data_IF_855875980566
#
_entry.id   IF_855875980566
#
_cell.length_a   1.000
_cell.length_b   1.000
_cell.length_c   1.000
_cell.angle_alpha   90.00
_cell.angle_beta   90.00
_cell.angle_gamma   90.00
#
_symmetry.space_group_name_H-M   'P 1'
#
loop_
_entity.id
_entity.type
_entity.pdbx_description
1 polymer ?
#
# COMPACT_ATOMS: atom_id res chain seq x y z
N UNK A 1 5.90 -28.45 7.72
CA UNK A 1 4.65 -28.46 6.88
C UNK A 1 4.68 -27.23 6.52
N UNK A 2 4.54 -27.00 5.32
CA UNK A 2 4.78 -26.17 4.25
C UNK A 2 3.02 -25.17 4.29
N UNK A 3 2.99 -23.77 4.73
CA UNK A 3 2.12 -23.25 4.95
C UNK A 3 1.41 -23.13 3.65
N UNK A 4 0.75 -23.82 2.95
CA UNK A 4 0.07 -23.58 1.39
C UNK A 4 -0.83 -22.51 1.33
N UNK A 5 -0.09 -20.99 0.92
CA UNK A 5 -0.81 -19.68 0.66
C UNK A 5 -1.48 -20.49 -0.82
N UNK A 6 -2.76 -19.79 0.26
CA UNK A 6 -3.87 -19.73 -1.06
C UNK A 6 -3.51 -18.71 -2.12
N UNK A 7 -3.71 -18.80 -3.14
CA UNK A 7 -3.60 -17.79 -4.52
C UNK A 7 -4.50 -17.10 -4.55
N UNK A 8 -4.49 -15.39 -4.55
CA UNK A 8 -6.10 -14.92 -4.19
C UNK A 8 -6.19 -15.11 -5.50
N UNK A 9 -7.97 -15.39 -4.98
CA UNK A 9 -8.90 -15.80 -6.21
C UNK A 9 -8.47 -15.16 -7.34
N UNK A 10 -8.31 -16.03 -8.38
CA UNK A 10 -8.40 -15.73 -10.06
C UNK A 10 -9.79 -14.73 -10.59
N UNK A 11 -9.86 -13.48 -10.65
CA UNK A 11 -10.99 -12.38 -10.81
C UNK A 11 -10.48 -11.13 -11.14
N UNK A 12 -9.36 -10.56 -10.76
CA UNK A 12 -8.02 -9.50 -11.38
C UNK A 12 -7.34 -9.64 -11.91
N UNK A 13 -7.53 -10.36 -13.73
CA UNK A 13 -6.51 -9.62 -14.64
C UNK A 13 -5.68 -8.10 -14.47
N UNK A 14 -5.48 -7.12 -13.68
CA UNK A 14 -5.46 -6.16 -13.75
C UNK A 14 -4.69 -5.36 -12.84
N UNK A 15 -4.10 -4.07 -12.80
CA UNK A 15 -3.57 -3.17 -11.82
C UNK A 15 -4.82 -2.72 -11.07
N UNK A 16 -4.60 -2.70 -9.80
CA UNK A 16 -5.44 -1.91 -8.69
C UNK A 16 -4.78 -0.48 -8.65
N UNK A 17 -5.39 0.36 -9.30
CA UNK A 17 -5.34 1.84 -9.36
C UNK A 17 -5.58 2.76 -7.70
N UNK A 18 -5.09 3.32 -7.48
CA UNK A 18 -5.60 4.24 -6.14
C UNK A 18 -5.38 5.37 -5.61
N UNK A 19 -5.56 5.81 -4.36
CA UNK A 19 -5.07 7.00 -3.64
C UNK A 19 -4.61 6.61 -2.08
N UNK A 20 -4.08 7.14 -1.56
CA UNK A 20 -3.90 7.29 -0.15
C UNK A 20 -5.01 8.34 0.32
N UNK A 21 -5.82 7.47 0.93
CA UNK A 21 -7.21 8.30 1.07
C UNK A 21 -8.45 8.03 0.04
N UNK A 22 -9.39 7.99 0.14
CA UNK A 22 -10.09 8.60 -0.30
C UNK A 22 -11.27 10.12 -0.80
N UNK A 23 -10.49 11.16 -0.38
CA UNK A 23 -10.69 12.48 -0.71
C UNK A 23 -11.04 12.49 -2.23
N UNK A 24 -11.86 13.22 -2.91
CA UNK A 24 -12.88 13.46 -4.15
C UNK A 24 -12.86 15.29 -4.31
N UNK A 25 -11.58 15.51 -4.76
CA UNK A 25 -11.42 16.93 -5.08
C UNK A 25 -12.21 17.61 -5.89
N UNK A 26 -13.20 18.85 -5.76
CA UNK A 26 -13.66 19.47 -6.57
C UNK A 26 -13.49 19.19 -7.93
N UNK A 27 -12.28 19.36 -8.30
CA UNK A 27 -11.82 19.12 -9.95
C UNK A 27 -12.27 17.83 -10.69
N UNK A 28 -12.13 16.70 -9.53
CA UNK A 28 -12.63 15.51 -10.12
C UNK A 28 -13.77 14.66 -9.64
N UNK A 29 -14.53 15.59 -9.00
CA UNK A 29 -16.07 15.60 -8.51
C UNK A 29 -16.70 15.01 -9.74
N UNK A 30 -16.44 15.56 -10.98
CA UNK A 30 -17.65 14.97 -12.53
C UNK A 30 -16.94 13.67 -13.19
N UNK A 31 -16.29 12.97 -11.99
CA UNK A 31 -15.74 11.63 -12.52
C UNK A 31 -16.50 10.12 -11.59
N UNK A 32 -17.51 11.19 -10.61
CA UNK A 32 -17.63 10.36 -9.30
C UNK A 32 -19.17 10.46 -9.68
N UNK A 33 -20.12 9.30 -9.38
CA UNK A 33 -21.44 9.32 -8.90
C UNK A 33 -21.38 10.74 -7.95
N UNK A 34 -22.31 11.68 -7.82
CA UNK A 34 -23.21 12.38 -7.11
C UNK A 34 -23.69 12.07 -5.63
N UNK A 35 -24.15 10.74 -5.27
CA UNK A 35 -24.91 10.88 -4.35
C UNK A 35 -23.89 9.26 -3.74
N UNK A 36 -24.08 9.02 -2.21
CA UNK A 36 -23.25 8.52 -1.52
C UNK A 36 -22.49 9.13 -0.65
N UNK A 37 -21.94 8.29 -0.07
CA UNK A 37 -20.82 9.14 1.08
C UNK A 37 -19.23 8.63 0.33
N UNK A 38 -18.21 9.98 0.49
CA UNK A 38 -17.19 9.76 0.04
C UNK A 38 -16.76 8.87 -0.82
N UNK A 39 -16.44 7.85 0.68
CA UNK A 39 -16.01 6.43 0.60
C UNK A 39 -16.80 5.33 -1.00
N UNK A 40 -17.45 5.36 -1.17
CA UNK A 40 -18.85 5.01 -1.58
C UNK A 40 -18.81 5.28 -2.63
N UNK A 41 -18.68 6.83 -3.45
CA UNK A 41 -18.41 7.27 -4.73
C UNK A 41 -17.07 7.17 -5.11
N UNK A 42 -16.60 6.79 -4.09
CA UNK A 42 -14.86 6.83 -4.29
C UNK A 42 -14.84 5.14 -5.07
N UNK A 43 -15.48 4.58 -4.63
CA UNK A 43 -15.44 2.97 -4.59
C UNK A 43 -16.13 2.41 -5.76
N UNK A 44 -17.18 3.22 -6.42
CA UNK A 44 -18.03 3.68 -7.56
C UNK A 44 -16.63 3.40 -8.90
N UNK A 45 -15.36 3.75 -8.33
CA UNK A 45 -14.64 4.32 -9.52
C UNK A 45 -13.14 3.53 -9.38
N UNK A 46 -12.85 3.48 -8.19
CA UNK A 46 -11.65 2.67 -7.98
C UNK A 46 -11.54 1.25 -7.44
N UNK A 47 -10.56 0.37 -7.79
CA UNK A 47 -10.75 -0.87 -7.22
C UNK A 47 -10.28 -0.82 -5.73
N UNK A 48 -9.53 0.02 -5.39
CA UNK A 48 -8.75 -0.23 -4.07
C UNK A 48 -8.47 0.90 -3.43
N UNK A 49 -8.11 1.27 -2.23
CA UNK A 49 -7.60 2.24 -1.69
C UNK A 49 -6.04 2.01 -0.16
N UNK A 50 -5.61 2.99 0.08
CA UNK A 50 -4.91 3.05 1.11
C UNK A 50 -5.10 3.77 2.53
N UNK A 51 -5.33 3.03 3.46
CA UNK A 51 -5.72 3.78 4.72
C UNK A 51 -4.56 4.31 5.67
N UNK A 52 -4.37 5.67 5.23
CA UNK A 52 -3.15 6.35 5.89
C UNK A 52 -3.48 6.38 7.11
N UNK A 53 -5.26 7.20 8.06
CA UNK A 53 -5.10 7.71 8.90
C UNK A 53 -4.42 6.35 10.18
N UNK A 54 -4.54 5.11 10.13
CA UNK A 54 -4.05 4.21 11.02
C UNK A 54 -3.05 4.36 11.44
N UNK A 55 -1.36 5.26 10.60
CA UNK A 55 -0.65 5.42 10.62
C UNK A 55 -0.31 6.43 12.30
N UNK A 56 -1.25 7.09 12.20
CA UNK A 56 -1.21 8.46 13.21
C UNK A 56 -2.30 8.09 14.13
N UNK A 57 -3.33 7.76 14.08
CA UNK A 57 -4.09 7.19 15.27
C UNK A 57 -4.74 5.85 15.02
N UNK A 58 -5.51 4.83 16.27
CA UNK A 58 -6.25 3.79 16.31
C UNK A 58 -7.68 3.98 15.98
N UNK A 59 -8.15 3.27 14.85
CA UNK A 59 -10.01 3.25 14.49
C UNK A 59 -10.28 2.44 15.49
N UNK A 60 -11.77 2.53 16.11
CA UNK A 60 -13.11 1.70 16.57
C UNK A 60 -13.15 0.50 15.36
N UNK A 61 -13.15 -0.78 16.51
CA UNK A 61 -13.45 -1.76 15.00
C UNK A 61 -15.12 -1.52 14.57
N UNK A 62 -15.83 -0.79 14.99
CA UNK A 62 -16.92 -0.82 14.23
C UNK A 62 -17.04 0.34 13.02
N UNK A 63 -15.70 1.12 12.98
CA UNK A 63 -15.12 2.04 11.83
C UNK A 63 -14.46 1.50 10.60
N UNK A 64 -13.84 -0.11 11.31
CA UNK A 64 -12.91 -0.17 10.03
C UNK A 64 -14.57 -1.39 9.42
N UNK A 65 -15.28 -1.97 10.40
CA UNK A 65 -16.38 -2.93 9.52
C UNK A 65 -17.37 -2.30 8.82
N UNK A 66 -17.81 -0.90 9.02
CA UNK A 66 -18.47 0.13 8.45
C UNK A 66 -18.03 0.41 6.97
N UNK A 67 -16.45 1.22 6.92
CA UNK A 67 -15.64 0.92 5.77
C UNK A 67 -15.51 -0.66 5.01
N UNK A 68 -15.86 -1.94 5.47
CA UNK A 68 -15.86 -2.62 4.64
C UNK A 68 -17.07 -2.73 4.31
N UNK A 69 -17.67 -3.33 4.56
CA UNK A 69 -19.39 -3.28 4.28
C UNK A 69 -19.86 -2.02 3.50
N UNK A 70 -20.02 -0.75 3.71
CA UNK A 70 -19.81 0.35 2.76
C UNK A 70 -19.37 0.30 1.00
N UNK A 71 -18.53 -0.62 0.84
CA UNK A 71 -17.86 -0.58 -0.41
C UNK A 71 -17.77 -2.16 -1.07
N UNK A 72 -18.31 -1.94 -2.47
CA UNK A 72 -18.06 -3.18 -3.45
C UNK A 72 -17.64 -4.79 -2.70
N UNK A 73 -17.64 -5.64 -3.14
CA UNK A 73 -17.42 -7.03 -2.58
C UNK A 73 -16.09 -6.92 -3.26
N UNK A 74 -15.90 -6.81 -4.68
CA UNK A 74 -14.34 -6.19 -5.34
C UNK A 74 -13.65 -5.78 -4.89
N UNK A 75 -13.67 -4.53 -3.81
CA UNK A 75 -12.96 -3.07 -3.35
C UNK A 75 -12.00 -3.96 -2.50
N UNK A 76 -11.14 -3.31 -2.31
CA UNK A 76 -9.51 -3.97 -1.41
C UNK A 76 -9.15 -2.59 -0.72
N UNK A 77 -8.72 -3.10 0.36
CA UNK A 77 -7.81 -1.78 1.45
C UNK A 77 -6.34 -2.34 1.66
N UNK A 78 -5.65 -1.45 1.40
CA UNK A 78 -4.36 -1.44 1.70
C UNK A 78 -4.51 -0.70 3.26
N UNK A 79 -3.81 -1.13 4.19
CA UNK A 79 -3.76 -0.57 5.77
C UNK A 79 -2.49 -0.48 5.81
N UNK A 80 -2.12 1.02 6.36
CA UNK A 80 -0.21 1.63 6.74
C UNK A 80 -0.44 1.31 8.61
N UNK A 81 1.05 0.20 8.52
CA UNK A 81 0.85 0.48 10.48
C UNK A 81 1.28 1.02 10.91
N UNK A 82 0.60 1.27 12.44
CA UNK A 82 0.96 2.53 13.05
C UNK A 82 2.51 2.98 12.96
N UNK A 83 2.29 4.47 13.08
CA UNK A 83 3.99 4.77 13.49
C UNK A 83 3.83 4.45 14.71
N UNK A 84 3.82 4.08 15.85
CA UNK A 84 4.38 3.58 16.80
C UNK A 84 5.23 2.69 17.08
N UNK A 85 4.67 1.26 15.48
CA UNK A 85 5.22 -0.24 15.41
C UNK A 85 6.91 0.53 14.52
N UNK A 86 6.37 1.43 13.57
CA UNK A 86 7.51 1.15 12.50
C UNK A 86 8.54 2.58 13.08
N UNK A 87 7.88 3.33 13.59
CA UNK A 87 8.96 4.64 13.62
C UNK A 87 9.35 5.00 15.15
N UNK A 88 8.68 4.67 16.27
CA UNK A 88 8.66 4.81 17.82
C UNK A 88 9.43 3.84 18.45
N UNK A 89 8.55 2.48 17.86
CA UNK A 89 9.66 1.67 18.51
C UNK A 89 10.31 0.68 17.64
N UNK A 90 10.72 1.35 16.15
CA UNK A 90 11.58 0.94 14.77
C UNK A 90 11.76 -0.38 15.07
N UNK A 91 10.01 -1.74 14.63
CA UNK A 91 10.12 -2.69 14.63
C UNK A 91 10.49 -3.50 16.40
N UNK A 92 10.98 -3.05 17.43
CA UNK A 92 11.42 -3.87 18.53
C UNK A 92 10.29 -3.66 19.66
N UNK A 93 10.00 -5.08 20.16
CA UNK A 93 8.93 -5.21 20.78
C UNK A 93 8.22 -4.49 20.81
N UNK A 94 7.16 -4.91 19.62
CA UNK A 94 6.11 -4.33 18.99
C UNK A 94 5.05 -5.60 18.95
N UNK A 95 5.24 -6.37 19.46
CA UNK A 95 4.07 -7.59 18.98
C UNK A 95 2.59 -7.68 19.54
N UNK A 96 2.82 -7.13 20.51
CA UNK A 96 1.61 -6.92 21.47
C UNK A 96 0.70 -5.57 20.31
N UNK A 97 1.44 -4.39 20.40
CA UNK A 97 1.01 -3.18 19.00
C UNK A 97 0.35 -4.22 17.72
N UNK A 98 1.46 -4.72 17.32
CA UNK A 98 0.76 -5.46 15.87
C UNK A 98 -0.31 -6.14 15.97
N UNK A 99 -0.25 -6.72 17.24
CA UNK A 99 -1.97 -8.20 17.36
C UNK A 99 -2.95 -7.22 17.15
N UNK A 100 -2.73 -6.45 18.59
CA UNK A 100 -3.92 -5.13 18.09
C UNK A 100 -4.30 -4.73 17.20
N UNK A 101 -3.62 -3.52 16.60
CA UNK A 101 -3.57 -3.32 15.30
C UNK A 101 -3.94 -4.24 14.14
N UNK A 102 -4.00 -4.98 14.18
CA UNK A 102 -4.42 -6.30 12.98
C UNK A 102 -5.69 -7.14 13.50
N UNK A 103 -5.97 -7.15 15.15
CA UNK A 103 -7.16 -7.20 15.30
C UNK A 103 -8.38 -6.21 14.78
N UNK A 104 -7.85 -4.44 14.91
CA UNK A 104 -8.71 -3.83 14.49
C UNK A 104 -9.19 -3.61 12.93
N UNK A 105 -7.92 -3.81 12.23
CA UNK A 105 -8.03 -4.02 10.78
C UNK A 105 -8.56 -4.70 10.37
N UNK A 106 -9.17 -6.46 11.16
CA UNK A 106 -9.51 -7.37 10.49
C UNK A 106 -11.04 -6.90 10.30
N UNK A 107 -11.38 -5.93 11.22
CA UNK A 107 -13.16 -5.48 11.11
C UNK A 107 -13.81 -5.00 9.40
N UNK A 108 -12.44 -5.02 8.16
CA UNK A 108 -12.43 -4.50 6.71
C UNK A 108 -12.76 -6.29 6.52
N UNK A 109 -12.61 -7.24 7.41
CA UNK A 109 -12.89 -8.58 6.73
C UNK A 109 -12.45 -9.13 5.77
N UNK A 110 -12.61 -9.74 4.45
CA UNK A 110 -12.06 -10.47 3.07
C UNK A 110 -11.43 -8.91 2.60
N UNK A 111 -11.72 -7.70 2.88
CA UNK A 111 -11.23 -6.69 1.71
C UNK A 111 -9.94 -5.90 2.62
N UNK A 112 -9.50 -6.56 3.56
CA UNK A 112 -8.41 -6.62 3.82
C UNK A 112 -7.00 -6.95 3.05
N UNK A 113 -6.18 -6.50 2.44
CA UNK A 113 -5.69 -7.53 1.20
C UNK A 113 -4.15 -7.11 2.09
N UNK A 114 -3.85 -5.90 1.83
CA UNK A 114 -2.41 -5.60 2.30
C UNK A 114 -2.11 -4.39 3.36
N UNK A 115 -1.00 -4.92 4.19
CA UNK A 115 -0.39 -4.45 5.25
C UNK A 115 0.81 -3.35 4.69
N UNK A 116 0.79 -2.32 4.66
CA UNK A 116 1.74 -1.58 4.45
C UNK A 116 3.02 -1.10 5.85
N UNK A 117 4.07 -1.42 5.61
CA UNK A 117 5.21 -1.33 6.44
C UNK A 117 6.29 -0.41 5.62
N UNK A 118 5.55 0.95 6.33
CA UNK A 118 6.28 2.01 5.86
C UNK A 118 7.72 2.14 7.36
N UNK A 119 8.81 2.37 6.86
CA UNK A 119 10.26 2.34 7.94
C UNK A 119 10.69 3.83 7.75
N UNK A 120 11.14 4.58 8.91
CA UNK A 120 12.08 5.83 8.59
C UNK A 120 13.21 5.64 8.58
N UNK A 121 13.58 7.09 7.75
CA UNK A 121 15.05 6.94 6.87
C UNK A 121 16.28 6.71 7.85
N UNK A 122 16.23 6.39 9.14
CA UNK A 122 17.16 6.37 10.07
C UNK A 122 17.25 4.71 10.83
N UNK A 123 16.08 3.87 10.14
CA UNK A 123 16.06 2.71 10.50
C UNK A 123 16.62 1.78 9.49
N UNK A 124 18.31 1.62 9.76
CA UNK A 124 19.40 0.76 8.92
C UNK A 124 18.37 -0.86 8.73
N UNK A 125 19.14 -1.68 8.02
CA UNK A 125 18.38 -2.87 7.79
C UNK A 125 19.15 -3.54 9.00
N UNK A 126 18.70 -4.59 9.80
CA UNK A 126 18.92 -5.44 10.77
C UNK A 126 18.12 -6.68 10.37
N UNK A 127 19.29 -7.89 9.64
CA UNK A 127 18.15 -8.84 9.61
C UNK A 127 18.20 -9.94 10.36
N UNK A 128 18.35 -9.87 11.69
CA UNK A 128 17.44 -10.57 12.93
C UNK A 128 16.23 -9.73 13.71
N UNK A 129 16.35 -8.69 13.29
CA UNK A 129 14.98 -7.41 13.88
C UNK A 129 13.85 -7.80 12.91
N UNK A 130 14.51 -8.03 11.28
CA UNK A 130 13.60 -7.36 10.35
C UNK A 130 12.95 -9.20 10.46
N UNK A 131 13.54 -10.18 10.32
CA UNK A 131 13.13 -11.51 10.22
C UNK A 131 12.15 -11.55 11.45
N UNK A 132 12.27 -11.63 12.59
CA UNK A 132 11.21 -11.80 13.24
C UNK A 132 9.85 -10.83 13.32
N UNK A 133 10.32 -9.59 13.12
CA UNK A 133 8.95 -8.70 12.71
C UNK A 133 7.97 -8.81 11.72
N UNK A 134 8.38 -9.30 10.55
CA UNK A 134 7.66 -10.01 9.15
C UNK A 134 7.22 -11.18 9.50
N UNK A 135 7.92 -11.94 10.42
CA UNK A 135 7.12 -13.41 10.52
C UNK A 135 6.38 -13.43 11.61
N UNK A 136 6.51 -12.38 12.49
CA UNK A 136 5.21 -12.31 13.54
C UNK A 136 4.06 -11.69 12.95
N UNK A 137 4.37 -10.63 11.77
CA UNK A 137 3.22 -9.63 11.65
C UNK A 137 2.36 -10.75 10.48
N UNK A 138 3.13 -11.67 9.62
CA UNK A 138 2.89 -12.28 8.68
C UNK A 138 1.96 -13.69 9.33
N UNK A 139 2.14 -14.01 11.09
CA UNK A 139 1.62 -14.97 11.32
C UNK A 139 -0.32 -14.51 12.15
N UNK A 140 -0.08 -13.22 11.79
CA UNK A 140 -1.58 -12.80 12.93
C UNK A 140 -2.86 -12.34 11.41
N UNK A 141 -1.91 -12.26 10.03
CA UNK A 141 -3.47 -12.26 8.78
C UNK A 141 -3.19 -12.70 7.68
N UNK A 142 -4.13 -13.07 7.19
CA UNK A 142 -3.92 -13.49 5.89
C UNK A 142 -3.87 -12.44 4.45
N UNK A 143 -3.40 -11.17 5.48
CA UNK A 143 -3.47 -9.63 3.97
C UNK A 143 -1.51 -9.73 4.00
N UNK A 144 -1.31 -9.54 2.76
CA UNK A 144 0.03 -9.56 1.59
C UNK A 144 0.54 -7.90 2.53
N UNK A 145 1.83 -8.70 3.29
CA UNK A 145 2.69 -7.52 3.74
C UNK A 145 3.56 -6.66 2.57
N UNK A 146 3.19 -5.40 2.51
CA UNK A 146 4.70 -5.04 1.69
C UNK A 146 5.46 -4.06 2.55
N UNK A 147 6.71 -3.77 2.39
CA UNK A 147 7.70 -3.05 3.15
C UNK A 147 7.72 -1.72 2.17
N UNK A 148 8.25 -0.37 2.58
CA UNK A 148 8.11 0.66 2.18
C UNK A 148 9.74 1.08 2.77
N UNK A 149 10.76 0.71 2.59
CA UNK A 149 11.97 0.87 3.47
C UNK A 149 12.59 2.88 2.70
N UNK A 150 12.84 3.14 3.64
CA UNK A 150 13.62 4.83 3.80
C UNK A 150 14.81 4.89 3.76
N UNK A 151 15.91 3.57 4.22
CA UNK A 151 17.24 3.37 4.73
C UNK A 151 18.02 2.99 3.42
N UNK A 152 19.07 3.17 3.01
CA UNK A 152 19.75 2.50 1.79
C UNK A 152 19.93 0.80 1.96
N UNK A 153 20.52 1.04 2.90
CA UNK A 153 20.86 -0.86 3.31
C UNK A 153 19.32 -1.76 2.98
N UNK A 154 18.69 -1.35 3.15
CA UNK A 154 17.30 -2.20 2.67
C UNK A 154 17.16 -2.49 1.24
N UNK A 155 17.81 -1.67 0.40
CA UNK A 155 17.83 -2.18 -1.13
C UNK A 155 19.17 -2.69 -1.83
N UNK A 156 19.87 -3.63 -0.71
CA UNK A 156 21.01 -4.14 -0.82
C UNK A 156 20.34 -5.80 -0.76
N UNK A 157 21.21 -6.37 -1.36
CA UNK A 157 21.01 -7.73 -1.99
C UNK A 157 20.24 -8.86 -0.70
N UNK A 158 21.15 -8.68 0.57
CA UNK A 158 20.67 -9.45 1.24
C UNK A 158 19.07 -9.05 2.15
N UNK A 159 18.58 -7.61 2.57
CA UNK A 159 17.79 -7.54 2.70
C UNK A 159 16.85 -7.93 1.80
N UNK A 160 17.03 -7.37 0.56
CA UNK A 160 15.66 -8.03 -0.74
C UNK A 160 15.51 -9.41 -1.18
N UNK A 161 16.74 -10.33 -0.49
CA UNK A 161 16.60 -11.51 -0.72
C UNK A 161 15.78 -11.79 1.13
N UNK A 162 16.29 -11.74 2.38
CA UNK A 162 14.89 -11.92 3.23
C UNK A 162 13.84 -11.41 2.84
N UNK A 163 13.14 -10.45 2.24
CA UNK A 163 12.05 -10.04 2.10
C UNK A 163 11.34 -11.45 1.31
N UNK A 164 11.95 -11.47 0.08
CA UNK A 164 11.54 -12.73 -0.74
C UNK A 164 10.98 -13.81 -0.24
N UNK A 165 12.11 -14.30 0.89
CA UNK A 165 12.09 -15.88 1.39
C UNK A 165 11.05 -15.75 2.46
N UNK A 166 10.51 -14.52 2.84
CA UNK A 166 9.31 -14.07 3.88
C UNK A 166 8.01 -13.74 3.30
N UNK A 167 7.55 -13.73 1.90
CA UNK A 167 7.04 -13.57 1.24
C UNK A 167 6.01 -12.16 1.73
N UNK A 168 7.06 -10.96 1.49
CA UNK A 168 6.70 -9.54 1.50
C UNK A 168 7.44 -9.01 0.65
N UNK A 169 6.40 -8.26 0.02
CA UNK A 169 6.97 -7.69 -1.31
C UNK A 169 7.40 -5.83 -1.04
N UNK A 170 8.48 -5.85 -1.90
CA UNK A 170 9.35 -4.10 -1.49
C UNK A 170 8.83 -3.42 -2.17
N UNK A 171 8.27 -2.31 -1.52
CA UNK A 171 7.55 -1.08 -2.30
C UNK A 171 8.62 -0.36 -3.55
N UNK A 172 8.22 -0.25 -4.74
CA UNK A 172 8.81 0.72 -5.11
C UNK A 172 8.28 2.20 -5.03
N UNK A 173 8.63 3.13 -4.29
CA UNK A 173 8.59 4.77 -4.39
C UNK A 173 8.77 5.58 -5.08
N UNK A 174 8.11 6.71 -5.09
CA UNK A 174 8.49 7.79 -6.25
C UNK A 174 8.20 9.26 -5.79
N UNK A 175 9.36 10.04 -4.82
CA UNK A 175 10.58 10.06 -5.72
C UNK A 175 11.54 8.88 -4.93
N UNK A 176 12.06 8.08 -5.48
CA UNK A 176 12.95 7.78 -5.14
C UNK A 176 14.56 7.54 -3.99
N UNK A 177 15.14 6.87 -2.73
CA UNK A 177 15.65 7.37 -2.50
C UNK A 177 17.29 7.22 -3.25
N UNK A 178 16.92 5.77 -3.68
CA UNK A 178 17.98 5.27 -4.60
C UNK A 178 17.11 4.88 -6.68
N UNK A 179 18.12 4.95 -7.24
CA UNK A 179 17.59 4.17 -8.42
C UNK A 179 16.60 2.73 -8.19
N UNK A 180 17.40 2.00 -7.20
CA UNK A 180 16.57 0.27 -7.37
C UNK A 180 15.48 0.72 -6.41
N UNK A 181 15.38 1.76 -5.94
CA UNK A 181 13.97 2.14 -4.66
C UNK A 181 12.98 2.44 -5.58
N UNK A 182 13.23 2.34 -7.09
CA UNK A 182 11.79 2.83 -7.96
C UNK A 182 11.27 1.77 -8.77
N UNK A 183 11.92 0.63 -8.19
CA UNK A 183 11.51 -0.60 -8.55
C UNK A 183 11.05 -1.53 -7.82
N UNK A 184 9.94 -2.10 -8.19
CA UNK A 184 9.13 -3.24 -7.06
C UNK A 184 10.76 -4.24 -6.89
N UNK A 185 10.30 -4.70 -5.89
CA UNK A 185 11.56 -6.49 -5.30
C UNK A 185 11.05 -6.83 -4.13
N UNK A 186 11.51 -7.83 -3.11
CA UNK A 186 11.32 -9.00 -2.68
C UNK A 186 10.60 -9.64 -3.35
N UNK A 187 9.56 -10.09 -2.43
CA UNK A 187 9.00 -11.21 -2.62
C UNK A 187 8.30 -10.85 -4.37
N UNK A 188 8.05 -11.25 -5.05
CA UNK A 188 7.52 -10.84 -6.65
C UNK A 188 6.11 -11.66 -7.19
N UNK A 189 5.33 -11.93 -5.97
CA UNK A 189 3.88 -12.76 -6.04
C UNK A 189 2.79 -11.44 -6.29
N UNK A 190 3.32 -10.25 -5.87
CA UNK A 190 2.43 -8.99 -5.73
C UNK A 190 3.84 -7.34 -5.74
N UNK A 191 3.39 -6.34 -6.82
CA UNK A 191 3.50 -5.75 -7.10
C UNK A 191 3.17 -4.25 -6.45
N UNK A 192 3.77 -3.36 -5.62
CA UNK A 192 3.07 -2.45 -4.93
C UNK A 192 4.10 -1.16 -5.21
N UNK A 193 3.56 0.25 -5.78
CA UNK A 193 3.76 1.68 -5.99
C UNK A 193 3.29 2.07 -5.38
N UNK A 194 3.73 3.17 -4.68
CA UNK A 194 3.67 4.31 -4.19
C UNK A 194 4.20 5.28 -4.77
N UNK A 195 3.38 6.43 -5.07
CA UNK A 195 3.62 7.84 -6.23
C UNK A 195 3.59 9.01 -5.01
N UNK A 196 4.47 9.43 -4.73
CA UNK A 196 4.28 10.45 -3.68
C UNK A 196 4.98 11.87 -4.47
N UNK A 197 4.44 11.99 -5.60
CA UNK A 197 5.00 13.69 -6.27
C UNK A 197 5.80 13.69 -6.76
N UNK A 198 6.35 14.28 -7.52
CA UNK A 198 7.91 14.97 -8.59
C UNK A 198 7.45 15.91 -9.16
N UNK A 199 8.54 16.97 -8.86
CA UNK A 199 9.20 16.95 -7.77
C UNK A 199 8.95 17.00 -6.32
N UNK A 200 8.17 17.99 -6.33
CA UNK A 200 7.40 18.70 -4.56
C UNK A 200 6.81 16.99 -3.81
N UNK A 201 7.28 16.27 -3.27
CA UNK A 201 6.45 15.17 -2.68
C UNK A 201 5.74 15.77 -1.85
N UNK A 202 4.68 14.95 -1.79
CA UNK A 202 3.03 14.98 -1.43
C UNK A 202 2.02 15.95 -2.27
N UNK A 203 3.15 16.45 -3.10
CA UNK A 203 2.23 18.15 -3.85
C UNK A 203 1.94 18.08 -5.45
N UNK A 204 3.42 17.68 -5.84
CA UNK A 204 2.79 17.75 -7.74
C UNK A 204 2.68 16.64 -7.94
N UNK A 205 1.35 16.94 -9.26
CA UNK A 205 0.90 16.49 -10.22
C UNK A 205 2.48 15.44 -11.40
N UNK A 206 1.99 14.37 -11.69
CA UNK A 206 2.35 13.56 -12.49
C UNK A 206 2.42 14.32 -13.72
N UNK A 207 3.75 14.48 -14.99
CA UNK A 207 3.22 15.00 -15.94
C UNK A 207 2.82 13.49 -17.25
N UNK A 208 2.34 13.50 -18.27
CA UNK A 208 1.82 12.81 -19.37
C UNK A 208 2.92 11.82 -19.42
N UNK A 209 4.07 12.20 -19.74
CA UNK A 209 5.45 10.54 -19.89
C UNK A 209 5.28 9.67 -18.59
N UNK A 210 5.77 10.41 -17.95
CA UNK A 210 5.64 10.12 -16.04
C UNK A 210 4.61 8.90 -16.21
N UNK A 211 3.28 9.10 -16.50
CA UNK A 211 2.42 8.51 -16.18
C UNK A 211 2.34 7.15 -17.33
N UNK A 212 2.62 7.47 -18.54
CA UNK A 212 2.93 6.38 -19.65
C UNK A 212 4.38 5.61 -19.03
N UNK A 213 5.18 6.41 -18.79
CA UNK A 213 5.97 5.21 -18.03
C UNK A 213 5.99 4.21 -16.65
N UNK A 214 5.14 4.86 -16.12
CA UNK A 214 4.88 3.79 -15.15
C UNK A 214 3.31 2.90 -16.00
N UNK A 215 2.36 3.32 -16.40
CA UNK A 215 1.84 2.70 -16.67
C UNK A 215 2.46 1.44 -18.19
N UNK A 216 3.27 1.80 -18.57
CA UNK A 216 4.54 0.68 -19.14
C UNK A 216 4.94 -0.25 -18.15
N UNK A 217 5.26 -0.03 -16.75
CA UNK A 217 6.07 -0.88 -16.06
C UNK A 217 5.08 -1.65 -15.30
N UNK A 218 4.10 -0.82 -14.66
CA UNK A 218 2.83 -1.67 -14.23
C UNK A 218 2.27 -2.83 -14.66
N UNK A 219 1.86 -2.11 -16.71
CA UNK A 219 1.72 -3.43 -17.11
C UNK A 219 1.85 -4.34 -17.78
N UNK A 220 3.81 -4.43 -17.37
CA UNK A 220 4.71 -5.24 -18.06
C UNK A 220 4.80 -6.25 -16.45
N UNK A 221 4.27 -5.88 -15.40
CA UNK A 221 4.15 -7.04 -14.23
C UNK A 221 3.78 -8.12 -14.52
N UNK A 222 4.43 -9.78 -14.05
CA UNK A 222 3.54 -10.62 -14.26
C UNK A 222 2.31 -11.04 -13.05
N UNK A 223 2.62 -10.31 -12.12
CA UNK A 223 1.13 -10.92 -11.22
C UNK A 223 0.44 -9.68 -11.04
N UNK A 224 0.06 -9.53 -9.76
CA UNK A 224 -1.17 -8.41 -9.57
C UNK A 224 -0.51 -7.05 -8.87
N UNK A 225 -1.02 -6.53 -9.93
CA UNK A 225 0.05 -4.66 -9.48
C UNK A 225 -0.87 -4.06 -8.41
N UNK A 226 -0.04 -3.50 -7.50
CA UNK A 226 -1.08 -1.84 -6.98
C UNK A 226 -0.32 -0.54 -7.42
N UNK A 227 -0.77 0.43 -7.64
CA UNK A 227 -0.32 1.74 -7.11
C UNK A 227 -0.98 2.42 -6.58
N UNK A 228 -0.81 3.15 -6.07
CA UNK A 228 -1.29 4.02 -5.09
C UNK A 228 -0.47 5.31 -4.81
N UNK A 229 -1.40 6.86 -5.40
CA UNK A 229 -1.22 7.85 -5.47
C UNK A 229 -1.18 8.66 -4.19
N UNK A 230 0.09 8.75 -3.42
CA UNK A 230 0.03 9.53 -2.09
C UNK A 230 0.72 11.47 -2.18
N UNK A 231 0.31 11.76 -3.56
CA UNK A 231 -0.22 13.10 -3.44
C UNK A 231 -0.74 14.05 -3.19
N UNK A 232 -1.21 14.06 -2.30
CA UNK A 232 -2.80 14.08 -1.61
C UNK A 232 -2.72 15.36 -1.54
N UNK A 233 -1.58 16.16 -0.64
CA UNK A 233 -1.17 17.69 0.35
C UNK A 233 -1.41 18.85 -0.96
N UNK A 234 -1.79 18.20 -2.13
CA UNK A 234 -2.41 19.24 -3.21
C UNK A 234 -3.57 18.93 -4.34
N UNK A 235 -4.07 18.51 -3.83
CA UNK A 235 -5.50 17.67 -4.42
C UNK A 235 -4.86 16.56 -5.65
N UNK A 236 -3.71 16.42 -6.18
CA UNK A 236 -3.27 15.87 -7.48
C UNK A 236 -3.82 14.78 -7.21
N UNK A 237 -3.44 13.86 -6.35
CA UNK A 237 -3.37 11.99 -6.61
C UNK A 237 -4.88 11.78 -6.97
N UNK A 238 -6.04 11.56 -6.93
CA UNK A 238 -7.20 11.97 -8.06
C UNK A 238 -6.86 11.62 -9.26
N UNK A 239 -6.82 12.70 -9.56
CA UNK A 239 -6.57 13.16 -11.16
C UNK A 239 -5.09 12.30 -12.14
N UNK A 240 -3.99 12.17 -11.01
CA UNK A 240 -3.22 11.29 -11.48
C UNK A 240 -3.23 10.46 -11.59
N UNK A 241 -4.29 9.57 -10.59
CA UNK A 241 -4.85 7.52 -10.51
C UNK A 241 -5.73 7.77 -11.69
N UNK A 242 -6.78 9.03 -12.19
CA UNK A 242 -7.47 8.30 -13.32
C UNK A 242 -7.01 8.46 -14.49
N UNK A 243 -5.54 9.59 -14.78
CA UNK A 243 -5.11 9.61 -15.73
C UNK A 243 -4.65 7.76 -16.14
N UNK A 244 -4.04 7.31 -14.83
CA UNK A 244 -3.04 6.40 -15.03
C UNK A 244 -3.68 5.12 -15.61
N UNK A 245 -5.18 5.14 -14.64
CA UNK A 245 -6.14 4.12 -14.97
C UNK A 245 -6.68 4.05 -16.61
N UNK A 246 -6.19 5.40 -17.38
CA UNK A 246 -7.09 5.36 -18.53
C UNK A 246 -6.19 4.89 -19.57
N UNK A 247 -4.73 4.52 -19.01
CA UNK A 247 -3.49 4.16 -19.89
C UNK A 247 -3.38 2.67 -19.38
N UNK A 248 -3.78 2.07 -18.64
CA UNK A 248 -3.73 0.38 -18.58
C UNK A 248 -5.20 0.14 -19.09
#
# INVERSE_FOLDING_TARGET
MASSFAPLRSGWMGAIIGTAGWSIPASEAGHFPADGTALERYAARFGGVEINSSFHRPHRASTWARWGESVPAGFRFAVKVPKTITHARKLVDCGELAAEFVEEAQGLGDKLAILLVQLPPKLAFDEALAQRFFEHLSGLTPATIVCEPRHPSWLEAAADALLDSLGVARVAADPAILPAANVPGGWRGLSYWRLHGSPAMYRSAYDDARLDDYARQIGAEPGQAWCMFDNTAASAATGDALKLMARL
#
